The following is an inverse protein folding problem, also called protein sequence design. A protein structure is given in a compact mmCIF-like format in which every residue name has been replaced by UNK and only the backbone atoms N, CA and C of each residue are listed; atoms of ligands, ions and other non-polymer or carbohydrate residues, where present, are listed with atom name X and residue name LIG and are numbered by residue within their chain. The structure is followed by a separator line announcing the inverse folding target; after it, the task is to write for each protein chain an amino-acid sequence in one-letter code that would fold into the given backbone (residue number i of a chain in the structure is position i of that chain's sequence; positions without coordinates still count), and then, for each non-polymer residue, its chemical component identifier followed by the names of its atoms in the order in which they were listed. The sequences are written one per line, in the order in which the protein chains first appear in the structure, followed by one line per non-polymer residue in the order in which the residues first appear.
data_IF_518539794742
#
_entry.id   IF_518539794742
#
_cell.length_a   1.000
_cell.length_b   1.000
_cell.length_c   1.000
_cell.angle_alpha   90.00
_cell.angle_beta   90.00
_cell.angle_gamma   90.00
#
_symmetry.space_group_name_H-M   'P 1'
#
loop_
_entity.id
_entity.type
_entity.pdbx_description
1 polymer ?
#
# COMPACT_ATOMS: atom_id res chain seq x y z
N UNK A 1 13.91 26.00 -5.56
CA UNK A 1 12.58 25.21 -4.33
C UNK A 1 13.31 25.35 -3.10
N UNK A 2 12.83 26.70 -2.37
CA UNK A 2 13.56 27.58 -1.04
C UNK A 2 12.49 27.59 -0.06
N UNK A 3 11.64 27.00 -0.18
CA UNK A 3 10.53 27.45 1.38
C UNK A 3 10.57 26.20 1.94
N UNK A 4 11.08 26.27 3.15
CA UNK A 4 11.13 24.99 4.43
C UNK A 4 9.83 24.16 4.36
N UNK A 5 8.56 24.91 4.27
CA UNK A 5 7.90 24.10 4.73
C UNK A 5 7.27 23.37 3.47
N UNK A 6 7.91 23.39 2.13
CA UNK A 6 7.38 22.97 0.83
C UNK A 6 8.77 21.37 1.35
N UNK A 7 9.61 21.55 1.82
CA UNK A 7 10.73 20.14 1.82
C UNK A 7 10.28 19.97 3.29
N UNK A 8 9.51 20.45 3.86
CA UNK A 8 8.60 19.22 5.21
C UNK A 8 7.38 18.44 4.61
N UNK A 9 6.84 18.75 3.75
CA UNK A 9 5.48 18.27 2.90
C UNK A 9 6.11 17.12 1.97
N UNK A 10 7.22 17.33 1.17
CA UNK A 10 7.84 16.83 0.29
C UNK A 10 8.51 15.67 1.10
N UNK A 11 8.86 15.54 2.48
CA UNK A 11 9.56 14.60 3.18
C UNK A 11 8.36 13.54 3.58
N UNK A 12 7.14 14.20 4.28
CA UNK A 12 5.91 13.42 4.37
C UNK A 12 5.82 12.53 3.42
N UNK A 13 5.60 13.17 1.72
CA UNK A 13 5.16 12.35 1.37
C UNK A 13 5.89 11.82 0.42
N UNK A 14 7.53 11.27 0.81
CA UNK A 14 7.94 10.37 -0.07
C UNK A 14 7.94 9.10 1.12
N UNK A 15 8.09 9.34 2.97
CA UNK A 15 7.72 8.92 3.28
C UNK A 15 6.64 7.51 3.18
N UNK A 16 5.53 8.60 2.95
CA UNK A 16 4.42 7.71 2.48
C UNK A 16 4.15 6.87 1.24
N UNK A 17 5.19 7.18 0.01
CA UNK A 17 5.30 6.66 -1.50
C UNK A 17 6.11 5.78 -1.63
N UNK A 18 7.59 5.81 -1.00
CA UNK A 18 8.28 4.78 -1.21
C UNK A 18 8.15 3.52 -0.76
N UNK A 19 7.59 3.14 0.40
CA UNK A 19 6.99 2.02 0.23
C UNK A 19 6.01 1.19 -0.30
N UNK A 20 4.94 1.92 -1.02
CA UNK A 20 4.13 2.03 -2.12
C UNK A 20 4.80 0.91 -2.88
N UNK A 21 5.46 1.94 -3.71
CA UNK A 21 6.49 1.62 -5.12
C UNK A 21 7.74 0.47 -4.68
N UNK A 22 8.18 0.49 -3.22
CA UNK A 22 9.15 -0.67 -3.05
C UNK A 22 7.97 -2.11 -3.17
N UNK A 23 6.77 -1.89 -2.60
CA UNK A 23 5.42 -3.36 -2.83
C UNK A 23 5.41 -3.50 -4.40
N UNK A 24 5.12 -2.22 -4.99
CA UNK A 24 4.44 -2.30 -6.59
C UNK A 24 5.99 -3.87 -7.22
N UNK A 25 7.37 -2.98 -6.96
CA UNK A 25 8.01 -3.04 -7.26
C UNK A 25 8.59 -4.96 -6.75
N UNK A 26 8.59 -5.15 -5.61
CA UNK A 26 9.48 -6.50 -4.92
C UNK A 26 8.16 -7.41 -5.08
N UNK A 27 6.88 -7.38 -4.21
CA UNK A 27 5.94 -8.11 -4.34
C UNK A 27 4.95 -8.56 -4.98
N UNK A 28 4.85 -7.37 -6.20
CA UNK A 28 4.23 -7.94 -7.60
C UNK A 28 4.69 -7.73 -8.79
N UNK A 29 6.15 -7.26 -8.83
CA UNK A 29 7.20 -8.02 -9.73
C UNK A 29 6.93 -6.86 -10.64
N UNK A 30 6.74 -5.59 -10.78
CA UNK A 30 6.17 -4.32 -11.42
C UNK A 30 7.53 -3.58 -11.57
N UNK A 31 8.52 -4.50 -12.01
CA UNK A 31 10.19 -3.71 -12.19
C UNK A 31 9.76 -2.95 -14.23
N UNK A 32 8.93 -4.14 -14.53
CA UNK A 32 8.99 -3.12 -16.17
C UNK A 32 7.06 -3.31 -16.92
N UNK A 33 6.56 -2.51 -17.70
CA UNK A 33 5.48 -2.27 -18.15
C UNK A 33 5.61 -3.36 -19.54
N UNK A 34 5.03 -4.55 -19.23
CA UNK A 34 4.87 -5.31 -20.29
C UNK A 34 3.93 -4.67 -21.79
N UNK A 35 3.27 -3.55 -21.22
CA UNK A 35 1.77 -3.48 -22.25
C UNK A 35 3.03 -2.19 -22.66
N UNK A 36 2.66 -1.35 -24.22
CA UNK A 36 2.86 -0.44 -24.80
C UNK A 36 1.83 0.56 -25.37
N UNK A 37 2.48 1.92 -25.11
CA UNK A 37 1.45 3.10 -25.46
C UNK A 37 0.86 3.35 -24.24
N UNK A 38 0.48 4.66 -23.25
CA UNK A 38 0.36 5.26 -22.28
C UNK A 38 -0.79 4.80 -21.81
N UNK A 39 -1.71 4.63 -22.84
CA UNK A 39 -3.29 4.33 -22.38
C UNK A 39 -3.28 2.58 -21.77
N UNK A 40 -2.35 1.80 -22.69
CA UNK A 40 -2.49 0.83 -22.03
C UNK A 40 -1.32 0.30 -20.49
N UNK A 41 -0.34 0.98 -20.66
CA UNK A 41 0.54 1.28 -19.54
C UNK A 41 -0.26 1.72 -18.34
N UNK A 42 -1.08 2.52 -18.46
CA UNK A 42 -2.01 3.07 -17.20
C UNK A 42 -2.93 2.16 -16.62
N UNK A 43 -3.61 1.35 -17.80
CA UNK A 43 -4.36 0.38 -17.31
C UNK A 43 -3.57 -0.68 -16.23
N UNK A 44 -2.36 -1.31 -17.36
CA UNK A 44 -1.39 -1.94 -16.00
C UNK A 44 -1.09 -1.50 -15.11
N UNK A 45 -0.49 -0.29 -14.89
CA UNK A 45 -0.57 -0.01 -13.39
C UNK A 45 -1.95 0.42 -12.23
N UNK A 46 -3.00 0.51 -12.91
CA UNK A 46 -4.07 0.79 -12.16
C UNK A 46 -4.44 -0.73 -12.09
N UNK A 47 -4.17 -1.63 -12.59
CA UNK A 47 -4.32 -3.02 -11.67
C UNK A 47 -3.34 -3.30 -10.73
N UNK A 48 -2.03 -3.03 -10.88
CA UNK A 48 -1.57 -3.10 -9.87
C UNK A 48 -1.41 -2.55 -8.35
N UNK A 49 -2.26 -1.55 -9.05
CA UNK A 49 -2.68 -0.37 -7.28
C UNK A 49 -3.74 -0.94 -6.80
N UNK A 50 -4.29 -1.35 -7.75
CA UNK A 50 -5.81 -1.99 -6.95
C UNK A 50 -5.66 -3.66 -6.21
N UNK A 51 -4.85 -4.05 -7.15
CA UNK A 51 -5.02 -5.32 -6.39
C UNK A 51 -3.64 -5.16 -4.71
N UNK A 52 -2.61 -4.12 -4.81
CA UNK A 52 -1.99 -3.45 -3.62
C UNK A 52 -2.79 -3.10 -2.72
N UNK A 53 -3.94 -2.62 -2.73
CA UNK A 53 -5.29 -1.92 -2.09
C UNK A 53 -5.67 -2.58 -1.59
N UNK A 54 -6.30 -3.88 -1.97
CA UNK A 54 -6.94 -4.56 -1.84
C UNK A 54 -6.01 -5.73 -0.69
N UNK A 55 -4.82 -6.19 -0.76
CA UNK A 55 -4.30 -6.84 -0.22
C UNK A 55 -3.73 -6.10 1.11
N UNK A 56 -4.08 -4.93 1.16
CA UNK A 56 -4.02 -4.02 2.16
C UNK A 56 -5.15 -4.14 3.22
N UNK A 57 -6.19 -3.87 2.72
CA UNK A 57 -7.74 -4.42 2.97
C UNK A 57 -7.55 -5.43 3.56
N UNK A 58 -7.53 -7.07 2.60
CA UNK A 58 -7.67 -8.00 3.44
C UNK A 58 -6.72 -7.79 4.92
N UNK A 59 -5.30 -7.70 4.51
CA UNK A 59 -4.75 -7.60 5.74
C UNK A 59 -5.29 -7.08 7.24
N UNK A 60 -6.18 -5.82 6.68
CA UNK A 60 -6.43 -5.25 7.82
C UNK A 60 -8.13 -5.70 8.23
N UNK A 61 -8.76 -6.53 7.35
CA UNK A 61 -10.13 -7.32 7.78
C UNK A 61 -9.40 -8.27 9.07
N UNK A 62 -8.44 -9.18 8.62
CA UNK A 62 -7.95 -9.94 8.68
C UNK A 62 -7.77 -9.91 9.97
N UNK A 63 -6.73 -8.50 10.56
CA UNK A 63 -6.14 -8.04 11.76
C UNK A 63 -6.96 -8.28 12.99
N UNK A 64 -8.64 -6.90 11.94
CA UNK A 64 -9.49 -7.01 12.92
C UNK A 64 -9.43 -8.15 13.20
N UNK A 65 -10.44 -8.82 12.54
CA UNK A 65 -11.01 -10.32 12.86
C UNK A 65 -10.16 -10.99 14.40
N UNK A 66 -8.91 -11.17 13.77
CA UNK A 66 -8.35 -11.89 14.77
C UNK A 66 -8.27 -10.77 15.89
N UNK A 67 -8.27 -9.66 16.50
CA UNK A 67 -8.30 -8.76 17.25
C UNK A 67 -9.62 -9.20 18.24
N UNK A 68 -10.74 -8.92 17.11
CA UNK A 68 -11.94 -8.70 17.95
C UNK A 68 -12.10 -10.99 18.60
N UNK A 69 -11.77 -11.55 18.23
CA UNK A 69 -10.98 -12.90 18.18
C UNK A 69 -10.87 -13.07 19.75
N UNK A 70 -8.94 -12.24 19.94
CA UNK A 70 -8.37 -12.18 20.92
C UNK A 70 -9.44 -11.72 21.82
N UNK A 71 -9.91 -10.65 22.12
CA UNK A 71 -10.69 -9.84 22.93
C UNK A 71 -11.60 -10.78 23.63
N UNK A 72 -12.96 -11.03 22.54
CA UNK A 72 -13.61 -12.02 22.80
C UNK A 72 -13.21 -13.29 23.38
N UNK A 73 -12.19 -13.45 23.83
CA UNK A 73 -11.76 -15.15 24.50
C UNK A 73 -11.88 -15.12 25.76
N UNK A 74 -12.27 -15.84 26.74
CA UNK A 74 -12.65 -15.42 27.96
C UNK A 74 -11.75 -15.95 28.54
N UNK A 75 -10.45 -16.13 27.94
CA UNK A 75 -9.02 -16.38 28.99
C UNK A 75 -8.59 -15.15 29.22
N UNK A 76 -8.95 -14.39 28.60
CA UNK A 76 -8.58 -12.50 28.70
C UNK A 76 -8.91 -11.67 29.39
N UNK A 77 -10.47 -12.27 30.16
CA UNK A 77 -11.36 -11.77 31.14
C UNK A 77 -11.05 -11.92 32.55
N UNK A 78 -10.12 -12.51 33.10
CA UNK A 78 -9.48 -12.27 34.09
C UNK A 78 -8.46 -11.11 34.65
#
# INVERSE_FOLDING_TARGET
MTKPESKRILSQRKVMVEPVFSALRGIQGLERFRRRGLSAVRMEFTLHAIAYNLSRAVALILWVIFSLSWVASPNNRQ
#
